data_IF_299217042056
#
_entry.id   IF_299217042056
#
_cell.length_a   1.000
_cell.length_b   1.000
_cell.length_c   1.000
_cell.angle_alpha   90.00
_cell.angle_beta   90.00
_cell.angle_gamma   90.00
#
_symmetry.space_group_name_H-M   'P 1'
#
loop_
_entity.id
_entity.type
_entity.pdbx_description
1 polymer ?
#
# COMPACT_ATOMS: atom_id res chain seq x y z
N UNK A 1 -27.49 26.60 12.88
CA UNK A 1 -26.34 25.22 12.44
C UNK A 1 -26.27 24.79 11.55
N UNK A 2 -24.80 24.94 10.62
CA UNK A 2 -24.69 23.87 9.64
C UNK A 2 -23.11 22.99 10.06
N UNK A 3 -23.42 22.23 11.17
CA UNK A 3 -22.96 20.60 11.15
C UNK A 3 -23.00 19.80 10.83
N UNK A 4 -24.47 19.69 10.75
CA UNK A 4 -24.93 18.57 10.05
C UNK A 4 -24.38 18.06 8.78
N UNK A 5 -24.42 19.14 7.52
CA UNK A 5 -23.79 19.00 6.13
C UNK A 5 -22.22 19.14 6.53
N UNK A 6 -21.45 19.76 7.52
CA UNK A 6 -20.02 19.24 7.59
C UNK A 6 -19.57 17.67 7.95
N UNK A 7 -20.56 17.49 9.00
CA UNK A 7 -20.27 15.66 9.33
C UNK A 7 -20.61 14.89 8.24
N UNK A 8 -21.47 15.30 7.33
CA UNK A 8 -21.70 14.42 5.68
C UNK A 8 -20.74 14.08 5.06
N UNK A 9 -20.22 15.72 4.74
CA UNK A 9 -19.14 15.69 3.75
C UNK A 9 -18.00 15.05 4.42
N UNK A 10 -17.24 15.46 5.54
CA UNK A 10 -16.23 14.63 5.82
C UNK A 10 -16.54 13.16 6.18
N UNK A 11 -17.41 12.73 6.58
CA UNK A 11 -17.78 10.96 6.36
C UNK A 11 -17.35 10.51 4.69
N UNK A 12 -17.90 11.39 3.86
CA UNK A 12 -17.99 11.05 2.50
C UNK A 12 -16.26 10.92 1.97
N UNK A 13 -15.36 12.06 2.57
CA UNK A 13 -14.02 12.27 2.37
C UNK A 13 -13.24 10.93 3.41
N UNK A 14 -13.76 10.45 4.45
CA UNK A 14 -13.39 9.38 4.91
C UNK A 14 -13.39 8.15 4.07
N UNK A 15 -14.70 7.73 3.40
CA UNK A 15 -14.91 6.40 2.50
C UNK A 15 -14.08 6.57 1.44
N UNK A 16 -13.87 8.17 0.75
CA UNK A 16 -13.58 7.48 0.04
C UNK A 16 -11.45 7.26 -0.12
N UNK A 17 -11.45 8.19 0.88
CA UNK A 17 -9.65 7.90 1.41
C UNK A 17 -9.67 6.39 1.87
N UNK A 18 -10.26 5.15 2.72
CA UNK A 18 -10.41 3.95 2.72
C UNK A 18 -10.37 3.11 1.19
N UNK A 19 -11.71 3.51 0.78
CA UNK A 19 -11.85 2.98 -0.74
C UNK A 19 -10.33 3.13 -1.44
N UNK A 20 -9.32 4.16 -1.75
CA UNK A 20 -8.52 4.33 -2.11
C UNK A 20 -7.09 4.02 -1.74
N UNK A 21 -7.39 3.90 -0.40
CA UNK A 21 -6.42 3.21 0.45
C UNK A 21 -6.63 1.22 0.22
N UNK A 22 -7.47 1.11 0.28
CA UNK A 22 -7.66 -0.44 -0.11
C UNK A 22 -7.13 -0.95 -1.48
N UNK A 23 -7.80 -0.30 -2.13
CA UNK A 23 -6.86 -0.14 -3.63
C UNK A 23 -5.49 -0.34 -3.71
N UNK A 24 -5.13 0.48 -3.22
CA UNK A 24 -3.94 1.03 -3.84
C UNK A 24 -2.78 -0.06 -2.48
N UNK A 25 -3.39 -0.52 -1.75
CA UNK A 25 -2.69 -1.35 -0.99
C UNK A 25 -2.06 -2.85 -1.39
N UNK A 26 -2.63 -3.24 -2.36
CA UNK A 26 -2.34 -4.13 -2.98
C UNK A 26 -0.91 -4.64 -3.88
N UNK A 27 -0.67 -2.57 -4.23
CA UNK A 27 0.71 -2.22 -5.16
C UNK A 27 1.83 -2.49 -4.71
N UNK A 28 2.03 -2.59 -3.26
CA UNK A 28 3.10 -2.23 -2.72
C UNK A 28 3.45 -3.49 -2.01
N UNK A 29 2.15 -4.47 -2.15
CA UNK A 29 2.63 -6.40 -2.10
C UNK A 29 3.79 -6.99 -2.73
N UNK A 30 4.17 -6.32 -3.90
CA UNK A 30 4.84 -6.56 -4.86
C UNK A 30 6.64 -6.87 -4.26
N UNK A 31 6.30 -7.48 -3.38
CA UNK A 31 7.62 -8.55 -2.81
C UNK A 31 7.76 -9.56 -3.41
N UNK A 32 9.26 -10.09 -3.95
CA UNK A 32 8.96 -11.42 -4.63
C UNK A 32 8.65 -12.24 -3.56
N UNK A 33 8.13 -13.44 -3.87
CA UNK A 33 7.41 -14.40 -3.37
C UNK A 33 8.74 -15.42 -2.75
N UNK A 34 10.15 -15.62 -3.21
CA UNK A 34 11.26 -16.30 -3.10
C UNK A 34 12.74 -15.52 -3.48
N UNK A 35 13.27 -16.37 -3.12
CA UNK A 35 14.68 -15.91 -3.66
C UNK A 35 15.23 -16.16 -5.29
N UNK A 36 14.17 -17.11 -5.65
CA UNK A 36 14.03 -16.95 -7.01
C UNK A 36 13.35 -15.99 -7.88
N UNK A 37 12.67 -14.95 -7.47
CA UNK A 37 11.77 -14.34 -8.01
C UNK A 37 12.27 -13.43 -7.89
N UNK A 38 13.23 -12.75 -7.86
CA UNK A 38 14.29 -11.25 -8.25
C UNK A 38 14.89 -11.19 -9.50
N UNK A 39 14.27 -10.27 -9.69
CA UNK A 39 15.03 -9.62 -11.10
C UNK A 39 16.28 -9.01 -11.16
N UNK A 40 17.47 -10.02 -11.60
CA UNK A 40 18.51 -9.45 -11.12
C UNK A 40 19.77 -10.60 -11.89
N UNK A 41 20.90 -10.69 -11.58
CA UNK A 41 21.81 -11.87 -11.81
C UNK A 41 21.69 -12.53 -10.10
N UNK A 42 21.76 -13.94 -10.02
CA UNK A 42 21.17 -15.00 -8.89
C UNK A 42 22.02 -14.04 -7.54
N UNK A 43 22.94 -13.32 -7.70
CA UNK A 43 23.94 -12.90 -6.44
C UNK A 43 23.00 -11.66 -6.28
N UNK A 44 22.07 -11.37 -6.51
CA UNK A 44 21.46 -9.92 -6.11
C UNK A 44 19.91 -10.72 -5.19
N UNK A 45 20.00 -12.36 -5.02
CA UNK A 45 18.74 -12.94 -4.40
C UNK A 45 19.23 -12.99 -3.20
N UNK A 46 20.27 -12.82 -2.60
CA UNK A 46 20.58 -13.16 -1.29
C UNK A 46 20.11 -11.78 0.08
N UNK A 47 19.94 -12.11 1.43
CA UNK A 47 19.35 -10.91 1.63
C UNK A 47 20.57 -10.77 2.40
N UNK A 48 21.12 -9.18 1.82
CA UNK A 48 21.86 -8.59 2.54
C UNK A 48 21.42 -8.10 3.78
N UNK A 49 22.23 -8.74 4.44
CA UNK A 49 22.71 -8.58 6.33
C UNK A 49 23.93 -7.89 5.97
N UNK A 50 23.82 -6.78 5.98
CA UNK A 50 24.83 -5.76 6.20
C UNK A 50 26.14 -5.95 7.47
N UNK A 51 26.99 -5.98 7.04
CA UNK A 51 28.26 -5.76 8.33
C UNK A 51 27.97 -5.15 9.46
#
# INVERSE_FOLDING_TARGET
MKLRPLLAHSARLVLVAIAAGVMLSGCAAAQPDGPGDCVGPPDFCVPFFGS
#
